data_IF_587852148878
#
_entry.id   IF_587852148878
#
_cell.length_a   1.000
_cell.length_b   1.000
_cell.length_c   1.000
_cell.angle_alpha   90.00
_cell.angle_beta   90.00
_cell.angle_gamma   90.00
#
_symmetry.space_group_name_H-M   'P 1'
#
loop_
_entity.id
_entity.type
_entity.pdbx_description
1 polymer ?
#
# COMPACT_ATOMS: atom_id res chain seq x y z
N UNK A 1 7.47 -32.48 -6.20
CA UNK A 1 6.43 -32.24 -7.71
C UNK A 1 5.93 -31.08 -7.50
N UNK A 2 5.96 -29.58 -8.62
CA UNK A 2 5.99 -28.55 -8.36
C UNK A 2 4.45 -28.46 -8.45
N UNK A 3 4.05 -27.88 -7.18
CA UNK A 3 2.48 -27.64 -6.97
C UNK A 3 2.22 -26.56 -8.48
N UNK A 4 1.10 -27.15 -9.51
CA UNK A 4 0.74 -26.27 -10.42
C UNK A 4 -0.80 -25.64 -9.57
N UNK A 5 -1.03 -24.32 -10.34
CA UNK A 5 -2.08 -23.30 -9.35
C UNK A 5 -3.16 -24.09 -9.94
N UNK A 6 -4.17 -24.11 -9.26
CA UNK A 6 -5.55 -24.96 -9.07
C UNK A 6 -6.49 -23.79 -9.40
N UNK A 7 -7.68 -24.22 -10.17
CA UNK A 7 -8.66 -23.42 -10.08
C UNK A 7 -9.25 -22.43 -8.78
N UNK A 8 -9.37 -23.38 -7.70
CA UNK A 8 -10.45 -23.14 -6.43
C UNK A 8 -9.03 -21.98 -6.20
N UNK A 9 -7.82 -22.14 -6.32
CA UNK A 9 -6.93 -21.03 -5.32
C UNK A 9 -6.97 -20.03 -6.24
N UNK A 10 -7.32 -19.67 -7.36
CA UNK A 10 -7.63 -18.22 -8.39
C UNK A 10 -9.27 -17.71 -7.80
N UNK A 11 -10.16 -18.84 -7.74
CA UNK A 11 -11.77 -18.41 -7.20
C UNK A 11 -11.39 -18.13 -5.56
N UNK A 12 -10.83 -18.45 -4.89
CA UNK A 12 -10.29 -17.87 -3.61
C UNK A 12 -10.03 -16.48 -3.74
N UNK A 13 -8.60 -16.30 -3.96
CA UNK A 13 -8.37 -14.94 -4.65
C UNK A 13 -9.34 -13.80 -5.00
N UNK A 14 -9.82 -14.48 -6.07
CA UNK A 14 -10.98 -13.56 -6.92
C UNK A 14 -11.78 -13.06 -5.61
N UNK A 15 -12.61 -13.93 -4.78
CA UNK A 15 -13.55 -13.68 -3.62
C UNK A 15 -13.18 -13.01 -2.71
N UNK A 16 -11.70 -12.79 -2.12
CA UNK A 16 -11.24 -12.03 -1.42
C UNK A 16 -10.98 -10.72 -2.26
N UNK A 17 -10.74 -10.77 -3.09
CA UNK A 17 -10.70 -9.88 -3.89
C UNK A 17 -11.42 -8.62 -4.16
N UNK A 18 -12.66 -9.27 -4.48
CA UNK A 18 -14.18 -8.73 -4.47
C UNK A 18 -14.69 -8.38 -2.87
N UNK A 19 -14.11 -9.22 -1.90
CA UNK A 19 -13.99 -8.29 -0.51
C UNK A 19 -13.49 -7.32 -0.01
N UNK A 20 -12.09 -7.07 -0.73
CA UNK A 20 -11.31 -5.73 -0.57
C UNK A 20 -11.92 -4.60 -1.14
N UNK A 21 -12.26 -4.85 -2.61
CA UNK A 21 -12.84 -3.56 -3.51
C UNK A 21 -14.32 -3.10 -2.70
N UNK A 22 -14.85 -4.32 -1.88
CA UNK A 22 -15.84 -3.65 -0.90
C UNK A 22 -15.85 -3.06 -0.40
N UNK A 23 -14.88 -3.06 0.74
CA UNK A 23 -14.32 -2.07 2.15
C UNK A 23 -13.83 -0.76 1.50
N UNK A 24 -13.01 -1.02 0.44
CA UNK A 24 -12.31 -0.01 0.00
C UNK A 24 -13.23 0.95 -0.57
N UNK A 25 -13.68 2.43 -0.04
CA UNK A 25 -14.09 3.13 -0.59
C UNK A 25 -13.54 4.32 -1.38
N UNK A 26 -12.04 4.24 -1.63
CA UNK A 26 -11.73 5.33 -2.58
C UNK A 26 -11.58 4.76 -3.85
N UNK A 27 -11.52 4.04 -4.51
CA UNK A 27 -10.99 3.54 -5.67
C UNK A 27 -12.87 3.38 -6.75
N UNK A 28 -13.53 4.06 -7.11
CA UNK A 28 -15.02 3.63 -7.56
C UNK A 28 -14.71 2.98 -8.98
N UNK A 29 -13.80 3.54 -9.73
CA UNK A 29 -13.58 2.81 -11.08
C UNK A 29 -13.17 1.51 -10.94
N UNK A 30 -12.34 0.87 -10.22
CA UNK A 30 -12.24 -0.18 -9.67
C UNK A 30 -13.34 -1.21 -9.52
N UNK A 31 -14.38 -0.22 -8.78
CA UNK A 31 -15.72 -1.34 -7.84
C UNK A 31 -16.38 -1.47 -9.60
N UNK A 32 -16.69 0.17 -10.50
CA UNK A 32 -16.58 -0.67 -11.77
C UNK A 32 -16.69 -1.49 -13.33
N UNK A 33 -14.89 -1.44 -12.35
CA UNK A 33 -14.16 -2.30 -13.47
C UNK A 33 -14.49 -4.19 -12.76
N UNK A 34 -15.05 -3.99 -11.47
CA UNK A 34 -15.19 -5.61 -11.05
C UNK A 34 -16.69 -5.97 -11.27
N UNK A 35 -17.98 -5.18 -11.12
CA UNK A 35 -18.96 -5.01 -11.76
C UNK A 35 -19.28 -5.73 -13.55
N UNK A 36 -18.23 -4.86 -14.16
CA UNK A 36 -18.15 -5.45 -15.56
C UNK A 36 -17.45 -6.77 -15.75
N UNK A 37 -16.54 -7.25 -15.24
CA UNK A 37 -15.64 -8.46 -15.01
C UNK A 37 -17.01 -9.32 -14.74
N UNK A 38 -18.05 -8.98 -13.92
CA UNK A 38 -18.62 -10.15 -13.57
C UNK A 38 -20.01 -10.41 -14.56
N UNK A 39 -20.21 -9.19 -15.40
CA UNK A 39 -21.58 -9.79 -16.24
C UNK A 39 -21.28 -11.15 -17.42
N UNK A 40 -20.00 -11.38 -17.67
CA UNK A 40 -19.81 -12.08 -18.58
C UNK A 40 -19.84 -13.36 -17.51
N UNK A 41 -19.28 -14.93 -17.93
CA UNK A 41 -19.02 -16.02 -17.34
C UNK A 41 -17.56 -15.84 -16.89
N UNK A 42 -18.03 -16.22 -15.33
CA UNK A 42 -16.91 -15.61 -14.42
C UNK A 42 -15.92 -17.33 -14.53
N UNK A 43 -16.52 -17.73 -14.60
CA UNK A 43 -15.94 -19.16 -14.33
C UNK A 43 -14.82 -19.74 -16.04
N UNK A 44 -15.39 -19.03 -16.71
CA UNK A 44 -14.38 -19.26 -17.88
C UNK A 44 -13.38 -18.25 -17.75
N UNK A 45 -13.47 -16.78 -17.17
CA UNK A 45 -12.32 -16.13 -16.91
C UNK A 45 -11.40 -16.49 -15.93
N UNK A 46 -11.79 -17.32 -15.22
CA UNK A 46 -11.20 -17.46 -13.43
C UNK A 46 -10.41 -18.78 -14.42
N UNK A 47 -10.77 -19.87 -15.18
CA UNK A 47 -10.37 -20.72 -15.98
C UNK A 47 -8.75 -20.52 -16.48
N UNK A 48 -9.32 -19.18 -16.96
CA UNK A 48 -8.55 -18.21 -18.37
C UNK A 48 -7.20 -17.65 -17.37
N UNK A 49 -7.22 -17.23 -15.91
CA UNK A 49 -6.25 -16.96 -15.11
C UNK A 49 -5.60 -17.99 -14.70
N UNK A 50 -6.35 -19.30 -14.43
CA UNK A 50 -5.53 -20.90 -13.68
C UNK A 50 -4.72 -20.74 -14.71
N UNK A 51 -5.29 -21.24 -16.38
CA UNK A 51 -4.17 -21.47 -17.64
C UNK A 51 -2.73 -20.83 -18.09
N UNK A 52 -3.33 -19.35 -17.81
CA UNK A 52 -2.32 -18.67 -17.83
C UNK A 52 -1.22 -18.45 -17.23
N UNK A 53 -1.18 -18.60 -15.50
CA UNK A 53 -0.82 -18.67 -14.84
C UNK A 53 0.34 -20.20 -14.57
N UNK A 54 -0.62 -21.08 -15.40
CA UNK A 54 -0.14 -22.49 -15.94
C UNK A 54 1.39 -22.54 -16.75
N UNK A 55 0.88 -21.95 -17.44
CA UNK A 55 1.90 -21.65 -18.85
C UNK A 55 2.79 -20.23 -18.50
N UNK A 56 2.66 -20.07 -17.72
CA UNK A 56 4.11 -18.88 -16.94
C UNK A 56 5.23 -19.60 -16.73
N UNK A 57 6.71 -18.93 -16.84
CA UNK A 57 7.39 -19.92 -16.42
C UNK A 57 8.18 -19.09 -15.14
N UNK A 58 9.18 -19.07 -14.35
CA UNK A 58 10.20 -18.80 -13.59
C UNK A 58 11.02 -17.28 -14.16
N UNK A 59 11.11 -17.29 -15.42
CA UNK A 59 11.40 -16.73 -16.63
C UNK A 59 10.55 -15.29 -16.73
N UNK A 60 9.60 -15.78 -17.06
CA UNK A 60 8.16 -14.77 -18.29
C UNK A 60 7.40 -15.02 -17.76
N UNK A 61 6.31 -14.02 -17.65
CA UNK A 61 5.26 -14.56 -17.67
C UNK A 61 4.25 -15.12 -19.16
N UNK A 62 3.60 -16.17 -19.05
CA UNK A 62 2.67 -16.69 -20.40
C UNK A 62 2.10 -14.92 -21.45
N UNK A 63 2.13 -15.33 -22.50
CA UNK A 63 1.52 -14.40 -23.26
C UNK A 63 0.86 -13.24 -23.28
N UNK A 64 -0.24 -14.24 -22.88
CA UNK A 64 -1.87 -13.95 -22.02
C UNK A 64 -1.54 -12.87 -21.23
N UNK A 65 -1.19 -13.06 -20.31
CA UNK A 65 -0.71 -11.82 -18.90
C UNK A 65 0.56 -10.91 -19.55
N UNK A 66 1.24 -11.11 -20.25
CA UNK A 66 2.11 -10.04 -20.75
C UNK A 66 1.05 -9.17 -21.68
N UNK A 67 0.01 -9.32 -22.44
CA UNK A 67 -1.21 -8.72 -22.98
C UNK A 67 -1.68 -7.66 -22.16
N UNK A 68 -2.38 -8.60 -20.64
CA UNK A 68 -3.16 -7.78 -19.73
C UNK A 68 -2.16 -6.95 -19.12
N UNK A 69 -0.60 -6.98 -18.55
CA UNK A 69 0.29 -5.56 -18.75
C UNK A 69 0.60 -5.02 -19.32
N UNK A 70 0.17 -5.43 -20.53
CA UNK A 70 0.84 -3.99 -21.60
C UNK A 70 -0.28 -3.23 -21.94
N UNK A 71 -2.08 -3.47 -21.56
CA UNK A 71 -3.28 -3.29 -21.58
C UNK A 71 -3.42 -2.31 -20.34
N UNK A 72 -2.64 -2.29 -19.05
CA UNK A 72 -2.90 -1.54 -18.19
C UNK A 72 -2.66 -0.10 -18.59
N UNK A 73 -3.30 0.92 -17.63
CA UNK A 73 -2.92 2.27 -17.65
C UNK A 73 -2.99 2.40 -16.26
N UNK A 74 -3.24 3.51 -16.11
CA UNK A 74 -3.73 4.42 -14.71
C UNK A 74 -4.19 5.85 -14.69
N UNK A 75 -4.94 5.87 -13.63
CA UNK A 75 -6.01 6.92 -13.23
C UNK A 75 -5.09 8.18 -12.49
N UNK A 76 -5.70 9.30 -12.83
CA UNK A 76 -5.33 10.29 -12.09
C UNK A 76 -6.80 11.40 -11.14
N UNK A 77 -6.49 11.05 -10.34
CA UNK A 77 -7.10 11.64 -9.14
C UNK A 77 -7.32 12.87 -8.99
N UNK A 78 -7.40 14.36 -8.74
CA UNK A 78 -7.23 15.64 -8.47
C UNK A 78 -7.30 15.44 -6.63
N UNK A 79 -6.01 15.74 -6.15
CA UNK A 79 -5.98 15.33 -4.52
C UNK A 79 -6.35 16.86 -3.84
N UNK A 80 -5.49 17.94 -4.28
CA UNK A 80 -5.52 19.43 -4.67
C UNK A 80 -5.52 20.20 -5.54
N UNK A 81 -6.38 21.13 -5.60
CA UNK A 81 -6.95 22.49 -6.04
C UNK A 81 -6.59 23.71 -5.85
N UNK A 82 -5.44 24.71 -6.53
CA UNK A 82 -5.44 25.61 -6.13
C UNK A 82 -5.97 27.11 -6.26
N UNK A 83 -6.50 27.50 -5.53
CA UNK A 83 -7.05 28.74 -5.37
C UNK A 83 -6.10 29.60 -6.05
N UNK A 84 -6.82 30.56 -7.21
CA UNK A 84 -5.83 31.60 -7.30
C UNK A 84 -6.15 32.47 -6.55
N UNK A 85 -5.34 33.03 -5.14
CA UNK A 85 -5.61 34.13 -4.19
C UNK A 85 -4.72 35.28 -4.93
N UNK A 86 -5.29 36.01 -5.94
CA UNK A 86 -4.51 36.83 -6.62
C UNK A 86 -5.43 38.52 -6.02
N UNK A 87 -6.43 38.07 -5.05
CA UNK A 87 -6.72 39.07 -4.19
C UNK A 87 -7.67 38.99 -2.99
N UNK A 88 -7.35 39.26 -1.80
CA UNK A 88 -7.71 39.51 -0.50
C UNK A 88 -7.00 38.78 0.78
N UNK A 89 -6.12 39.43 1.25
CA UNK A 89 -5.52 39.37 2.88
C UNK A 89 -7.22 39.33 3.49
N UNK A 90 -7.64 37.96 4.15
CA UNK A 90 -9.04 37.92 4.56
C UNK A 90 -9.02 36.00 4.70
N UNK A 91 -9.58 35.25 6.14
CA UNK A 91 -10.02 34.90 6.47
C UNK A 91 -10.57 33.55 5.45
N UNK A 92 -9.92 32.68 4.97
CA UNK A 92 -10.48 31.55 4.38
C UNK A 92 -11.62 31.15 4.42
N UNK A 93 -12.69 31.96 3.65
CA UNK A 93 -14.16 32.27 3.69
C UNK A 93 -14.43 30.62 2.50
N UNK A 94 -14.71 29.80 3.30
CA UNK A 94 -15.11 28.39 2.07
C UNK A 94 -16.82 28.53 1.92
N UNK A 95 -16.84 29.43 0.89
CA UNK A 95 -18.20 29.66 -0.11
C UNK A 95 -18.76 28.06 -0.79
N UNK A 96 -19.51 27.44 -0.31
CA UNK A 96 -20.04 26.82 -1.25
C UNK A 96 -21.34 27.02 -1.90
N UNK A 97 -20.85 28.01 -3.27
CA UNK A 97 -21.85 27.95 -4.50
C UNK A 97 -21.94 27.13 -5.54
N UNK A 98 -23.62 27.42 -5.80
CA UNK A 98 -23.70 26.21 -7.39
C UNK A 98 -23.59 27.10 -8.53
N UNK A 99 -23.32 28.31 -8.59
CA UNK A 99 -22.25 29.43 -9.03
C UNK A 99 -20.72 29.09 -9.64
N UNK A 100 -20.81 28.26 -10.75
CA UNK A 100 -19.68 27.41 -11.19
C UNK A 100 -18.43 28.68 -11.32
N UNK A 101 -17.29 28.60 -11.09
CA UNK A 101 -15.93 29.35 -10.86
C UNK A 101 -15.19 28.83 -12.77
N UNK A 102 -15.85 30.05 -13.18
CA UNK A 102 -15.67 30.02 -14.99
C UNK A 102 -14.17 29.70 -15.40
N UNK A 103 -12.83 29.95 -14.09
CA UNK A 103 -11.61 29.82 -14.66
C UNK A 103 -11.10 28.60 -14.55
N UNK A 104 -10.20 28.43 -15.43
CA UNK A 104 -9.40 26.95 -15.63
C UNK A 104 -9.15 26.24 -13.99
N UNK A 105 -9.78 25.07 -13.55
CA UNK A 105 -8.57 24.52 -12.12
C UNK A 105 -7.64 24.02 -12.82
N UNK A 106 -6.77 24.75 -11.96
CA UNK A 106 -5.43 24.09 -11.50
C UNK A 106 -5.30 23.29 -10.24
N UNK A 107 -5.14 22.26 -10.70
CA UNK A 107 -4.65 20.77 -9.87
C UNK A 107 -3.21 21.53 -9.03
N UNK A 108 -3.10 21.12 -8.18
CA UNK A 108 -1.76 21.14 -7.26
C UNK A 108 -1.57 19.80 -6.69
N UNK A 109 -2.31 18.96 -6.56
CA UNK A 109 -1.39 18.01 -6.60
C UNK A 109 -2.52 16.36 -6.87
N UNK A 110 -1.95 15.83 -7.47
CA UNK A 110 -2.75 14.50 -7.98
C UNK A 110 -2.71 13.17 -7.00
N UNK A 111 -3.49 11.72 -7.52
CA UNK A 111 -2.82 10.99 -6.92
C UNK A 111 -3.22 9.80 -7.80
N UNK A 112 -1.97 9.11 -8.54
CA UNK A 112 -2.22 8.37 -9.57
C UNK A 112 -2.45 6.91 -9.24
N UNK A 113 -3.71 6.55 -9.13
CA UNK A 113 -4.04 4.88 -9.71
C UNK A 113 -3.31 3.50 -10.45
N UNK A 114 -3.47 2.73 -10.26
CA UNK A 114 -2.92 1.77 -11.24
C UNK A 114 -4.69 0.93 -11.57
N UNK A 115 -4.61 1.11 -13.46
CA UNK A 115 -5.35 0.89 -13.89
C UNK A 115 -5.12 -0.76 -14.73
N UNK A 116 -5.47 -1.42 -14.08
CA UNK A 116 -4.84 -3.11 -14.83
C UNK A 116 -6.18 -3.53 -15.19
N UNK A 117 -6.54 -4.86 -16.35
CA UNK A 117 -7.51 -5.99 -16.04
C UNK A 117 -7.45 -6.42 -14.95
N UNK A 118 -9.28 -6.85 -14.52
CA UNK A 118 -9.36 -7.23 -13.15
C UNK A 118 -8.50 -9.00 -12.78
N UNK A 119 -7.91 -9.74 -13.95
CA UNK A 119 -7.32 -10.32 -14.21
C UNK A 119 -6.10 -10.45 -13.20
N UNK A 120 -5.02 -9.26 -13.42
CA UNK A 120 -4.07 -9.03 -12.73
C UNK A 120 -4.04 -8.44 -11.02
N UNK A 121 -5.25 -7.86 -10.96
CA UNK A 121 -5.45 -7.70 -9.14
C UNK A 121 -6.00 -8.78 -8.98
N UNK A 122 -6.23 -10.45 -9.26
CA UNK A 122 -6.59 -11.59 -8.78
C UNK A 122 -5.28 -11.98 -8.78
N UNK A 123 -4.64 -12.33 -9.51
CA UNK A 123 -2.98 -12.58 -9.52
C UNK A 123 -2.31 -11.94 -8.27
N UNK A 124 -2.65 -10.73 -8.07
CA UNK A 124 -1.97 -9.92 -7.12
C UNK A 124 -2.69 -10.34 -5.98
N UNK A 125 -3.81 -10.83 -5.60
CA UNK A 125 -4.38 -11.12 -4.45
C UNK A 125 -4.10 -12.45 -4.07
N UNK A 126 -3.41 -13.35 -5.07
CA UNK A 126 -3.14 -14.79 -4.75
C UNK A 126 -1.57 -14.78 -4.16
N UNK A 127 -0.78 -13.63 -5.10
CA UNK A 127 0.56 -13.38 -4.38
C UNK A 127 0.50 -12.67 -2.87
N UNK A 128 -0.53 -12.02 -2.36
CA UNK A 128 -0.80 -11.52 -1.11
C UNK A 128 -1.01 -12.26 -0.35
N UNK A 129 -1.66 -12.92 -0.65
CA UNK A 129 -2.66 -15.01 0.18
C UNK A 129 -1.05 -15.46 0.67
N UNK A 130 -0.64 -15.69 -0.60
CA UNK A 130 1.12 -16.74 -0.42
C UNK A 130 2.06 -16.06 0.78
N UNK A 131 2.30 -14.40 0.52
CA UNK A 131 3.20 -13.93 1.21
C UNK A 131 3.19 -13.92 2.27
N UNK A 132 2.02 -14.07 3.00
CA UNK A 132 1.73 -14.10 4.21
C UNK A 132 2.75 -15.33 5.28
N UNK A 133 2.95 -16.33 4.79
CA UNK A 133 3.32 -17.35 5.27
C UNK A 133 5.39 -17.00 4.93
N UNK A 134 5.49 -15.95 4.14
CA UNK A 134 6.84 -16.11 4.27
C UNK A 134 7.32 -14.08 4.78
N UNK A 135 6.62 -12.96 4.48
CA UNK A 135 7.26 -12.30 4.67
C UNK A 135 7.41 -11.73 6.17
N UNK A 136 7.98 -11.12 6.85
CA UNK A 136 8.27 -10.63 8.23
C UNK A 136 7.59 -9.01 8.04
N UNK A 137 6.48 -8.78 8.54
CA UNK A 137 5.90 -7.72 8.56
C UNK A 137 5.68 -6.96 10.32
N UNK A 138 6.35 -6.39 10.23
CA UNK A 138 6.36 -5.60 11.92
C UNK A 138 4.97 -5.73 12.23
N UNK A 139 4.55 -6.37 13.81
CA UNK A 139 3.47 -6.35 14.19
C UNK A 139 2.74 -4.67 14.51
N UNK A 140 3.52 -3.84 14.33
CA UNK A 140 3.38 -2.34 14.56
C UNK A 140 2.63 -1.37 13.53
N UNK A 141 2.53 -2.48 12.53
CA UNK A 141 1.42 -2.40 10.87
C UNK A 141 0.29 -2.56 11.54
N UNK A 142 -0.63 -1.40 10.96
CA UNK A 142 -2.15 -1.31 10.89
C UNK A 142 -2.75 -1.31 9.75
N UNK A 143 -2.08 -0.74 8.61
CA UNK A 143 -2.25 -0.95 6.93
C UNK A 143 -2.51 -2.67 6.28
N UNK A 144 -3.18 -3.17 5.68
CA UNK A 144 -3.03 -4.23 4.93
C UNK A 144 -2.97 -5.30 5.95
N UNK A 145 -3.79 -5.20 6.78
CA UNK A 145 -3.65 -6.98 7.70
C UNK A 145 -4.34 -7.54 7.19
N UNK A 146 -3.44 -8.57 7.07
CA UNK A 146 -4.19 -10.21 6.36
C UNK A 146 -5.41 -10.71 7.82
N UNK A 147 -5.81 -11.07 7.43
CA UNK A 147 -7.08 -11.69 8.58
C UNK A 147 -6.29 -13.28 9.20
N UNK A 148 -6.56 -13.21 10.63
CA UNK A 148 -5.73 -13.82 11.50
C UNK A 148 -6.52 -15.89 11.30
N UNK A 149 -7.71 -15.68 10.43
CA UNK A 149 -8.48 -17.01 10.69
C UNK A 149 -8.24 -16.95 9.08
N UNK A 150 -7.76 -18.10 9.04
CA UNK A 150 -7.52 -18.30 7.75
C UNK A 150 -8.60 -18.92 6.58
N UNK A 151 -9.92 -19.20 7.43
CA UNK A 151 -10.91 -19.41 6.61
C UNK A 151 -11.69 -18.24 6.70
N UNK A 152 -10.80 -16.57 7.09
CA UNK A 152 -12.17 -15.66 6.15
C UNK A 152 -12.04 -15.12 4.88
N UNK A 153 -13.22 -14.68 4.45
CA UNK A 153 -13.38 -14.50 3.14
C UNK A 153 -13.24 -13.02 2.90
N UNK A 154 -12.37 -11.96 3.68
CA UNK A 154 -11.53 -10.76 3.81
C UNK A 154 -10.26 -11.19 3.22
N UNK A 155 -9.70 -10.32 2.27
CA UNK A 155 -8.46 -10.00 1.65
C UNK A 155 -7.53 -8.85 3.08
N UNK A 156 -8.13 -8.25 3.87
CA UNK A 156 -7.70 -7.50 4.53
C UNK A 156 -8.63 -7.00 5.63
N UNK A 157 -8.23 -6.70 6.76
CA UNK A 157 -9.20 -6.19 7.52
C UNK A 157 -9.55 -5.07 7.24
N UNK A 158 -10.91 -4.58 7.44
CA UNK A 158 -10.93 -3.63 7.41
C UNK A 158 -10.36 -1.83 7.67
N UNK A 159 -10.04 -1.50 7.04
CA UNK A 159 -9.23 -0.69 7.16
C UNK A 159 -9.48 0.56 8.40
N UNK A 160 -10.74 0.97 8.28
CA UNK A 160 -11.34 1.95 9.33
C UNK A 160 -11.21 1.62 10.93
N UNK A 161 -11.16 -0.04 10.86
CA UNK A 161 -11.13 -0.99 12.20
C UNK A 161 -9.72 -0.39 12.73
N UNK A 162 -8.66 -0.56 12.13
CA UNK A 162 -7.51 -1.18 12.27
C UNK A 162 -6.38 0.52 12.50
N UNK A 163 -7.22 1.40 11.58
CA UNK A 163 -6.49 2.68 11.96
C UNK A 163 -7.35 3.34 13.15
N UNK A 164 -7.88 3.57 13.61
CA UNK A 164 -9.07 3.28 15.01
C UNK A 164 -8.15 2.65 16.06
N UNK A 165 -7.84 1.37 15.72
CA UNK A 165 -7.10 0.53 16.59
C UNK A 165 -5.59 1.59 16.66
N UNK A 166 -5.39 1.80 16.01
CA UNK A 166 -3.55 2.23 15.99
C UNK A 166 -3.82 3.61 16.92
N UNK A 167 -4.29 4.12 16.63
CA UNK A 167 -4.61 5.73 17.41
C UNK A 167 -5.25 5.04 18.52
N UNK A 168 -6.67 4.77 18.78
CA UNK A 168 -7.11 4.59 20.00
C UNK A 168 -5.79 3.73 21.17
N UNK A 169 -4.94 3.10 20.57
CA UNK A 169 -4.35 2.13 21.63
C UNK A 169 -2.50 3.35 21.75
N UNK A 170 -2.39 4.16 20.61
CA UNK A 170 -1.43 4.89 21.27
C UNK A 170 -1.55 6.28 22.21
N UNK A 171 -3.19 6.84 22.19
CA UNK A 171 -3.89 7.27 22.89
C UNK A 171 -3.96 6.93 24.37
N UNK A 172 -4.32 5.60 24.35
CA UNK A 172 -4.05 5.00 25.92
C UNK A 172 -3.22 4.96 26.24
N UNK A 173 -2.00 4.79 25.27
CA UNK A 173 -0.22 4.31 26.24
C UNK A 173 0.14 5.96 26.79
N UNK A 174 -0.45 7.25 25.91
CA UNK A 174 -0.01 8.22 26.50
C UNK A 174 -1.34 8.54 27.70
N UNK A 175 -1.92 8.28 27.96
CA UNK A 175 -2.81 8.14 29.25
C UNK A 175 -2.11 7.90 29.99
N UNK A 176 -1.71 6.62 30.07
CA UNK A 176 -1.15 6.21 31.16
C UNK A 176 -0.10 6.68 31.44
N UNK A 177 1.00 7.01 30.89
CA UNK A 177 2.34 7.66 30.85
C UNK A 177 1.62 9.18 31.57
N UNK A 178 0.89 9.82 31.36
CA UNK A 178 0.14 10.80 32.01
C UNK A 178 -0.18 10.61 33.82
N UNK A 179 -1.08 9.52 33.47
CA UNK A 179 -1.45 8.72 35.29
C UNK A 179 -0.22 8.88 36.12
N UNK A 180 1.52 8.20 35.55
CA UNK A 180 2.05 8.11 36.12
C UNK A 180 3.44 9.09 36.34
N UNK A 181 2.47 10.05 36.21
CA UNK A 181 3.24 11.65 36.33
C UNK A 181 4.43 11.96 34.96
N UNK A 182 4.65 11.01 34.57
CA UNK A 182 5.36 11.24 33.15
C UNK A 182 5.14 12.34 31.91
N UNK A 183 5.75 13.21 31.06
CA UNK A 183 5.22 14.05 30.31
C UNK A 183 5.45 13.40 28.93
N UNK A 184 4.51 13.89 28.03
CA UNK A 184 4.29 12.99 26.88
C UNK A 184 5.05 13.82 25.53
N UNK A 185 5.57 13.41 24.58
CA UNK A 185 5.67 14.06 23.25
C UNK A 185 4.41 12.94 22.26
N UNK A 186 4.26 13.57 21.12
CA UNK A 186 3.26 13.25 20.17
C UNK A 186 4.09 13.32 19.09
N UNK A 187 4.55 12.19 18.37
CA UNK A 187 5.36 12.71 16.72
C UNK A 187 4.19 11.76 16.16
N UNK A 188 3.92 12.59 15.30
CA UNK A 188 3.34 11.86 13.60
C UNK A 188 3.62 12.17 12.26
N UNK A 189 3.93 11.59 11.30
CA UNK A 189 4.77 11.34 10.32
C UNK A 189 4.24 11.09 9.30
N UNK A 190 4.30 11.77 7.88
CA UNK A 190 4.29 11.16 6.89
C UNK A 190 5.25 11.17 5.53
N UNK A 191 5.21 9.75 4.93
CA UNK A 191 5.96 9.81 4.19
C UNK A 191 5.65 10.14 2.45
N UNK A 192 6.30 10.98 2.44
CA UNK A 192 5.85 12.03 0.94
C UNK A 192 5.87 10.98 -0.59
N UNK A 193 4.64 11.19 -0.94
CA UNK A 193 4.19 10.45 -2.06
C UNK A 193 5.12 8.85 -2.19
N UNK A 194 4.46 7.70 -0.92
CA UNK A 194 5.77 7.09 -0.72
C UNK A 194 5.63 5.85 -2.32
N UNK A 195 4.29 5.80 -2.10
CA UNK A 195 4.16 4.76 -3.04
C UNK A 195 4.77 4.74 -4.41
N UNK A 196 4.71 6.32 -4.84
CA UNK A 196 5.53 6.87 -6.08
C UNK A 196 7.31 6.59 -6.19
N UNK A 197 7.52 6.95 -4.73
CA UNK A 197 8.84 6.63 -4.54
C UNK A 197 9.74 5.93 -3.52
N UNK A 198 8.86 4.73 -3.46
CA UNK A 198 9.28 3.73 -2.75
C UNK A 198 9.71 2.57 -3.89
N UNK A 199 10.96 2.52 -3.76
CA UNK A 199 11.69 1.07 -4.59
C UNK A 199 11.75 -0.30 -4.26
N UNK A 200 11.14 -0.85 -4.87
CA UNK A 200 11.32 -2.44 -4.65
C UNK A 200 12.34 -3.18 -5.17
N UNK A 201 13.06 -4.02 -4.55
CA UNK A 201 14.07 -4.85 -4.67
C UNK A 201 13.69 -6.26 -4.79
N UNK A 202 12.88 -6.65 -6.34
CA UNK A 202 12.32 -7.59 -6.61
C UNK A 202 13.01 -9.37 -6.09
N UNK A 203 14.58 -8.60 -6.32
CA UNK A 203 15.41 -9.69 -6.13
C UNK A 203 15.78 -10.44 -4.73
N UNK A 204 15.39 -9.30 -3.88
CA UNK A 204 15.17 -10.16 -2.40
C UNK A 204 14.28 -10.64 -2.06
N UNK A 205 12.94 -10.28 -2.65
CA UNK A 205 11.62 -10.78 -2.95
C UNK A 205 11.58 -12.70 -3.23
N UNK A 206 11.55 -12.60 -4.02
CA UNK A 206 12.06 -13.79 -4.87
C UNK A 206 12.93 -15.07 -4.39
N UNK A 207 14.31 -13.97 -2.72
CA UNK A 207 14.87 -15.10 -1.91
C UNK A 207 14.00 -15.83 -0.69
N UNK A 208 13.13 -15.00 -0.64
CA UNK A 208 12.12 -15.15 0.70
C UNK A 208 11.85 -16.60 0.83
N UNK A 209 11.67 -17.35 -0.25
CA UNK A 209 11.13 -18.37 -0.07
C UNK A 209 11.43 -19.95 -0.71
N UNK A 210 12.78 -20.14 0.29
CA UNK A 210 13.86 -20.75 -0.17
C UNK A 210 13.42 -21.89 -0.47
N UNK A 211 12.48 -22.58 0.76
CA UNK A 211 12.65 -24.42 1.15
C UNK A 211 10.74 -24.70 0.87
N UNK A 212 9.93 -24.36 0.23
CA UNK A 212 8.91 -25.24 0.13
C UNK A 212 7.89 -25.45 -1.42
N UNK A 213 7.37 -26.41 -1.32
CA UNK A 213 6.31 -26.69 -2.43
C UNK A 213 5.84 -25.41 -3.26
N UNK A 214 5.92 -24.61 -2.44
CA UNK A 214 5.17 -23.40 -3.39
C UNK A 214 6.13 -21.83 -4.15
N UNK A 215 6.95 -22.98 -3.94
CA UNK A 215 8.46 -21.87 -4.03
C UNK A 215 8.47 -21.55 -5.56
N UNK A 216 7.69 -22.36 -6.79
CA UNK A 216 7.98 -22.04 -7.90
C UNK A 216 6.63 -21.03 -7.84
N UNK A 217 5.98 -21.36 -7.90
CA UNK A 217 4.15 -20.50 -7.57
C UNK A 217 4.62 -18.91 -7.24
N UNK A 218 5.51 -18.93 -5.76
CA UNK A 218 6.01 -17.57 -5.25
C UNK A 218 6.55 -17.05 -6.23
N UNK A 219 7.51 -17.22 -6.90
CA UNK A 219 8.99 -16.79 -7.98
C UNK A 219 7.78 -16.57 -9.12
N UNK A 220 7.05 -17.24 -10.07
CA UNK A 220 5.78 -16.89 -10.73
C UNK A 220 5.16 -15.50 -10.83
N UNK A 221 5.02 -15.71 -9.41
CA UNK A 221 4.05 -14.70 -9.07
C UNK A 221 4.60 -13.45 -9.29
N UNK A 222 5.67 -13.05 -8.23
CA UNK A 222 6.91 -12.14 -8.04
C UNK A 222 6.99 -11.56 -9.07
N UNK A 223 7.76 -12.42 -10.29
CA UNK A 223 7.77 -11.95 -11.49
C UNK A 223 6.93 -11.03 -11.99
N UNK A 224 5.59 -11.72 -12.37
CA UNK A 224 4.47 -11.25 -12.58
C UNK A 224 4.19 -9.66 -11.99
N UNK A 225 4.28 -9.55 -10.80
CA UNK A 225 4.51 -8.69 -9.60
C UNK A 225 5.62 -7.34 -10.29
N UNK A 226 7.24 -8.31 -10.62
CA UNK A 226 7.73 -7.16 -10.81
C UNK A 226 7.76 -6.78 -12.05
N UNK A 227 7.30 -7.12 -13.45
CA UNK A 227 6.61 -6.70 -14.52
C UNK A 227 5.26 -5.47 -14.83
N UNK A 228 4.89 -6.14 -13.66
CA UNK A 228 3.53 -4.58 -13.42
C UNK A 228 3.85 -3.78 -13.23
N UNK A 229 4.78 -3.86 -11.80
CA UNK A 229 5.41 -2.61 -11.34
C UNK A 229 6.22 -1.88 -12.73
N UNK A 230 7.09 -2.68 -13.36
CA UNK A 230 7.97 -1.79 -14.22
C UNK A 230 6.94 -1.03 -15.35
N UNK A 231 6.00 -1.47 -16.00
CA UNK A 231 5.41 -0.96 -16.82
C UNK A 231 4.57 -0.14 -16.44
N UNK A 232 3.91 0.28 -15.04
CA UNK A 232 3.16 0.98 -14.31
C UNK A 232 4.32 2.44 -14.37
N UNK A 233 5.30 2.03 -13.71
CA UNK A 233 6.29 3.28 -13.59
C UNK A 233 6.99 4.13 -15.04
N UNK A 234 6.98 3.07 -16.12
CA UNK A 234 7.11 3.64 -17.22
C UNK A 234 6.17 4.59 -17.85
N UNK A 235 5.20 4.20 -17.38
CA UNK A 235 3.72 4.75 -17.92
C UNK A 235 3.36 6.22 -17.04
N UNK A 236 4.02 6.36 -16.10
CA UNK A 236 3.92 7.24 -15.13
C UNK A 236 4.50 8.06 -15.02
N UNK A 237 5.82 7.81 -15.70
CA UNK A 237 6.88 8.55 -15.72
C UNK A 237 8.20 7.99 -16.41
N UNK A 238 8.71 8.44 -17.24
CA UNK A 238 8.97 7.92 -18.57
C UNK A 238 10.67 7.86 -18.23
N UNK A 239 10.78 8.43 -16.82
CA UNK A 239 12.28 8.47 -16.53
C UNK A 239 12.68 7.52 -15.53
N UNK A 240 11.66 6.98 -15.10
CA UNK A 240 11.32 5.72 -13.90
C UNK A 240 12.64 4.68 -13.86
N UNK A 241 13.99 5.07 -13.60
CA UNK A 241 15.11 4.01 -13.11
C UNK A 241 14.83 2.59 -12.84
N UNK A 242 14.10 2.82 -11.76
CA UNK A 242 13.36 1.69 -10.68
C UNK A 242 12.19 1.60 -10.67
N UNK A 243 11.80 0.23 -10.69
CA UNK A 243 9.90 0.15 -10.65
C UNK A 243 9.66 0.09 -9.04
N UNK A 244 8.39 1.22 -9.08
CA UNK A 244 7.55 2.10 -7.91
C UNK A 244 6.47 1.24 -7.60
N UNK A 245 5.82 1.41 -6.22
CA UNK A 245 4.55 -0.02 -6.20
C UNK A 245 3.32 1.17 -6.86
N UNK A 246 2.45 0.62 -7.45
CA UNK A 246 1.07 0.67 -8.06
C UNK A 246 0.41 0.80 -6.91
N UNK A 247 -0.32 1.94 -6.64
CA UNK A 247 -1.68 2.80 -5.80
C UNK A 247 -2.82 1.82 -6.64
N UNK A 248 -3.60 0.93 -5.47
CA UNK A 248 -4.14 0.32 -5.59
C UNK A 248 -4.40 -0.90 -5.56
N UNK A 249 -3.13 -1.72 -6.10
CA UNK A 249 -2.94 -3.51 -6.32
C UNK A 249 -2.47 -3.97 -5.19
N UNK A 250 -3.35 -4.90 -4.70
CA UNK A 250 -3.65 -5.75 -3.17
C UNK A 250 -2.16 -5.69 -3.12
N UNK A 251 -1.14 -6.31 -3.93
CA UNK A 251 0.27 -6.53 -3.46
C UNK A 251 1.02 -5.43 -3.25
N UNK A 252 0.85 -4.31 -3.38
CA UNK A 252 1.59 -3.25 -3.16
C UNK A 252 1.73 -2.62 -1.79
N UNK A 253 0.33 -2.82 -1.20
CA UNK A 253 0.21 -2.79 0.26
C UNK A 253 1.12 -3.48 1.07
N UNK A 254 1.03 -5.52 0.74
CA UNK A 254 1.97 -5.66 1.62
C UNK A 254 3.25 -5.53 1.04
N UNK A 255 4.02 -5.52 0.11
CA UNK A 255 5.27 -5.17 -0.05
C UNK A 255 6.06 -3.80 0.62
N UNK A 256 4.71 -2.82 0.67
CA UNK A 256 4.83 -1.24 1.56
C UNK A 256 5.06 -1.54 2.49
N UNK A 257 4.15 -2.51 3.31
CA UNK A 257 4.96 -3.06 4.64
C UNK A 257 6.32 -3.71 5.18
N UNK A 258 6.53 -4.46 3.62
CA UNK A 258 8.06 -5.26 4.31
C UNK A 258 8.97 -3.86 3.81
N UNK A 259 8.69 -2.79 3.25
CA UNK A 259 9.58 -2.43 2.96
C UNK A 259 10.03 -1.08 4.06
N UNK A 260 9.12 -1.13 5.01
CA UNK A 260 8.81 -0.36 5.62
C UNK A 260 9.67 -0.78 7.16
N UNK A 261 9.45 -2.36 6.89
CA UNK A 261 9.83 -3.33 8.62
C UNK A 261 11.11 -2.57 9.11
N UNK A 262 12.17 -3.05 8.03
CA UNK A 262 13.72 -2.65 9.08
C UNK A 262 13.34 -0.96 9.52
N UNK A 263 12.67 0.16 9.13
CA UNK A 263 12.63 1.79 8.76
C UNK A 263 12.21 1.27 10.29
N UNK A 264 11.25 0.58 10.64
CA UNK A 264 9.76 0.75 11.90
C UNK A 264 11.23 0.40 13.12
N UNK A 265 12.27 -0.68 12.99
CA UNK A 265 12.64 -1.42 13.68
C UNK A 265 14.44 -0.22 14.11
N UNK A 266 14.49 0.80 13.34
CA UNK A 266 15.67 1.66 13.05
C UNK A 266 15.08 3.07 13.96
N UNK A 267 13.44 2.76 14.00
CA UNK A 267 13.10 4.10 14.52
C UNK A 267 12.35 3.84 15.75
N UNK A 268 11.86 2.73 15.83
CA UNK A 268 11.58 2.33 17.27
C UNK A 268 12.70 2.05 18.39
N UNK A 269 14.59 1.60 18.03
CA UNK A 269 15.88 1.83 18.35
C UNK A 269 15.89 3.24 18.86
N UNK A 270 15.88 4.21 17.82
CA UNK A 270 16.02 5.98 17.74
C UNK A 270 15.24 6.34 18.96
N UNK A 271 14.44 5.81 18.96
CA UNK A 271 13.17 6.78 19.88
C UNK A 271 12.96 6.13 20.94
N UNK A 272 12.84 4.68 21.29
CA UNK A 272 12.51 4.48 22.90
C UNK A 272 10.86 4.49 22.88
N UNK A 273 10.07 4.19 21.71
CA UNK A 273 8.96 4.77 21.81
C UNK A 273 7.99 3.84 23.42
N UNK A 274 7.20 4.92 23.95
CA UNK A 274 6.04 4.21 25.01
C UNK A 274 4.76 3.44 23.62
N UNK A 275 4.65 3.95 22.83
CA UNK A 275 4.25 3.59 21.67
C UNK A 275 4.60 3.77 20.46
N UNK A 276 4.32 3.10 19.29
CA UNK A 276 4.66 2.86 17.67
C UNK A 276 3.66 2.15 17.36
N UNK A 277 3.13 2.87 16.26
CA UNK A 277 2.08 2.24 15.05
C UNK A 277 2.38 2.82 14.01
N UNK A 278 1.83 2.22 12.53
CA UNK A 278 1.84 2.84 11.48
C UNK A 278 0.59 2.61 10.67
N UNK A 279 -0.03 3.33 9.89
CA UNK A 279 -0.09 2.56 8.60
C UNK A 279 -0.11 3.44 7.80
N UNK A 280 0.44 2.54 6.97
CA UNK A 280 1.57 2.01 6.18
C UNK A 280 2.51 3.39 5.89
N UNK A 281 2.66 4.54 5.47
CA UNK A 281 3.02 5.91 5.59
C UNK A 281 2.97 6.67 6.93
N UNK A 282 1.39 6.73 6.73
CA UNK A 282 1.54 7.33 8.12
C UNK A 282 1.90 6.86 9.67
N UNK A 283 2.84 7.51 10.05
CA UNK A 283 3.30 6.82 11.60
C UNK A 283 3.14 7.68 12.32
N UNK A 284 2.63 6.82 13.72
CA UNK A 284 2.20 7.87 15.48
C UNK A 284 3.11 6.83 16.29
N UNK A 285 3.56 7.74 16.92
CA UNK A 285 4.64 7.68 18.03
C UNK A 285 4.74 8.54 19.46
N UNK A 286 4.88 7.82 20.31
CA UNK A 286 4.70 8.57 21.61
C UNK A 286 5.80 7.99 22.37
N UNK A 287 6.28 9.33 22.62
CA UNK A 287 7.62 8.88 23.75
C UNK A 287 7.41 9.81 24.44
N UNK A 288 7.68 9.38 25.73
CA UNK A 288 8.20 10.12 27.51
C UNK A 288 9.26 10.33 28.05
N UNK A 289 8.67 11.72 28.47
CA UNK A 289 9.72 12.10 29.19
C UNK A 289 10.84 13.55 27.87
N UNK A 290 10.46 12.96 27.16
CA UNK A 290 11.51 14.00 26.20
C UNK A 290 10.51 15.50 25.67
N UNK A 291 11.39 16.05 25.50
CA UNK A 291 10.58 17.79 25.89
C UNK A 291 11.59 18.65 24.80
N UNK A 292 10.21 18.75 23.66
CA UNK A 292 11.36 19.85 22.48
C UNK A 292 11.56 20.69 22.66
N UNK A 293 12.61 21.50 22.27
CA UNK A 293 13.21 23.03 22.13
C UNK A 293 11.48 23.78 21.71
N UNK A 294 11.86 25.30 22.12
CA UNK A 294 10.74 25.95 21.98
C UNK A 294 11.06 26.61 20.12
N UNK A 295 12.24 26.55 19.95
CA UNK A 295 12.48 27.45 18.78
C UNK A 295 13.42 26.01 17.74
N UNK A 296 13.06 25.79 16.61
CA UNK A 296 13.31 25.15 15.61
C UNK A 296 12.90 23.61 16.18
N UNK A 297 11.71 22.93 16.94
CA UNK A 297 11.83 21.56 17.05
C UNK A 297 11.40 20.65 16.33
N UNK A 298 11.50 21.07 14.46
CA UNK A 298 11.11 20.11 13.76
C UNK A 298 12.64 19.56 13.17
N UNK A 299 13.88 20.33 13.45
CA UNK A 299 15.37 20.31 12.83
C UNK A 299 15.98 19.54 13.98
N UNK A 300 15.55 19.90 15.20
CA UNK A 300 15.47 19.04 16.25
C UNK A 300 15.27 17.82 16.54
N UNK A 301 13.76 17.43 16.00
CA UNK A 301 13.51 16.63 16.20
C UNK A 301 14.33 15.24 14.98
N UNK A 302 14.51 16.15 14.08
CA UNK A 302 15.34 15.22 12.90
C UNK A 302 16.72 14.95 13.53
N UNK A 303 17.73 16.07 14.10
CA UNK A 303 18.94 15.32 14.31
C UNK A 303 18.58 14.22 16.01
N UNK A 304 17.96 14.65 16.40
CA UNK A 304 17.77 13.82 17.63
C UNK A 304 17.63 12.46 17.40
N UNK A 305 16.77 12.01 16.25
CA UNK A 305 15.73 10.78 16.07
C UNK A 305 16.03 10.18 14.54
N UNK A 306 16.04 10.99 14.04
CA UNK A 306 16.02 10.65 12.53
C UNK A 306 16.89 10.63 11.46
N UNK A 307 17.83 11.34 11.89
CA UNK A 307 19.17 11.73 11.10
C UNK A 307 20.03 9.99 11.22
N UNK A 308 20.18 9.60 11.67
CA UNK A 308 20.84 8.05 12.12
C UNK A 308 19.81 7.06 11.47
N UNK A 309 18.65 7.10 11.30
CA UNK A 309 17.45 6.10 10.45
C UNK A 309 18.03 6.89 9.13
N UNK A 310 17.95 7.62 8.58
CA UNK A 310 18.30 8.42 7.35
C UNK A 310 19.40 8.03 6.98
N UNK A 311 20.31 8.66 7.49
CA UNK A 311 21.35 7.99 6.72
C UNK A 311 22.47 6.33 7.42
N UNK A 312 21.77 5.79 6.77
CA UNK A 312 21.98 4.36 6.88
C UNK A 312 22.15 3.40 5.78
N UNK A 313 20.95 4.23 4.64
CA UNK A 313 20.64 3.81 3.71
C UNK A 313 21.29 4.71 2.35
#
# INVERSE_FOLDING_TARGET
MDRKFNIEEVKNAYQRFKSYVYYDNFNLHLRYKLAKFEEDDIDSKIRNICDSLNGSSELDPNVTIQRWIHESGYIVIPKKISHNKDNEEGEDQIVISNSGETGPIKISRATILYDGPIELFVISTIWTIMARDYLNISSDSYGYILPKNKSSKLLFEPYFNKYQESRDKGLSAAQQQIKNGNKILFITLDIKNFFHSSVVNFSELRKITSSDSNKRKFTILTNILEKICWDHSEKVNKEAEKPFLPIGLPSSGIIANWLLSNFDEDLKEATAPVYYGRYVDDIFIVVSNVKPPKKDPENWLFERFFQKVISLK
#
